data_IF_621543397371
#
_entry.id   IF_621543397371
#
_cell.length_a   1.000
_cell.length_b   1.000
_cell.length_c   1.000
_cell.angle_alpha   90.00
_cell.angle_beta   90.00
_cell.angle_gamma   90.00
#
_symmetry.space_group_name_H-M   'P 1'
#
loop_
_entity.id
_entity.type
_entity.pdbx_description
1 polymer ?
#
# COMPACT_ATOMS: atom_id res chain seq x y z
N UNK A 1 -20.38 7.99 9.67
CA UNK A 1 -19.81 8.73 9.18
C UNK A 1 -18.66 8.33 9.24
N UNK A 2 -18.03 7.22 8.91
CA UNK A 2 -16.97 6.26 8.84
C UNK A 2 -15.60 6.76 8.44
N UNK A 3 -14.85 7.99 8.85
CA UNK A 3 -13.92 8.99 8.76
C UNK A 3 -12.84 8.04 8.32
N UNK A 4 -12.23 8.34 6.56
CA UNK A 4 -11.35 7.65 6.63
C UNK A 4 -10.48 6.95 7.40
N UNK A 5 -9.97 5.84 7.42
CA UNK A 5 -8.93 5.66 8.73
C UNK A 5 -7.69 6.44 8.58
N UNK A 6 -7.37 7.04 8.86
CA UNK A 6 -5.92 7.42 9.97
C UNK A 6 -5.41 8.81 9.30
N UNK A 7 -5.83 9.13 8.18
CA UNK A 7 -4.66 10.57 7.39
C UNK A 7 -5.55 11.73 7.11
N UNK A 8 -5.93 12.71 7.79
CA UNK A 8 -6.93 14.40 7.55
C UNK A 8 -6.37 14.58 6.64
N UNK A 9 -4.57 15.02 6.65
CA UNK A 9 -3.98 15.23 5.97
C UNK A 9 -3.58 14.93 4.29
N UNK A 10 -4.06 13.72 4.07
CA UNK A 10 -4.07 13.24 2.91
C UNK A 10 -5.56 13.59 2.18
N UNK A 11 -6.68 13.62 2.68
CA UNK A 11 -7.92 13.57 2.52
C UNK A 11 -7.60 15.49 1.89
N UNK A 12 -6.97 16.45 2.25
CA UNK A 12 -7.02 17.64 2.13
C UNK A 12 -6.13 17.68 0.90
N UNK A 13 -4.92 16.94 0.91
CA UNK A 13 -3.83 16.94 -0.05
C UNK A 13 -4.42 16.68 -1.72
N UNK A 14 -5.17 14.80 -1.51
CA UNK A 14 -6.34 14.47 -2.39
C UNK A 14 -7.91 15.76 -3.07
N UNK A 15 -8.21 16.15 -2.20
CA UNK A 15 -9.09 17.46 -2.66
C UNK A 15 -8.24 19.07 -3.30
N UNK A 16 -7.11 18.91 -2.84
CA UNK A 16 -6.47 20.13 -3.17
C UNK A 16 -5.90 19.90 -4.54
N UNK A 17 -5.66 18.76 -4.48
CA UNK A 17 -4.94 18.29 -6.12
C UNK A 17 -5.96 18.32 -6.62
N UNK A 18 -7.22 17.72 -6.70
CA UNK A 18 -8.09 17.48 -8.09
C UNK A 18 -9.02 19.21 -7.64
N UNK A 19 -8.60 19.94 -7.16
CA UNK A 19 -8.95 21.24 -7.44
C UNK A 19 -8.29 22.67 -8.57
N UNK A 20 -7.14 21.73 -8.10
CA UNK A 20 -6.30 22.23 -9.51
C UNK A 20 -6.13 21.48 -10.48
N UNK A 21 -6.35 20.12 -10.94
CA UNK A 21 -6.73 19.78 -11.82
C UNK A 21 -8.02 20.12 -12.52
N UNK A 22 -8.89 20.46 -11.59
CA UNK A 22 -10.29 21.36 -12.20
C UNK A 22 -10.21 22.42 -12.47
N UNK A 23 -8.87 23.64 -12.27
CA UNK A 23 -8.72 24.59 -12.63
C UNK A 23 -7.98 24.36 -13.71
N UNK A 24 -7.03 23.71 -14.36
CA UNK A 24 -6.17 23.41 -15.32
C UNK A 24 -7.25 23.18 -16.19
N UNK A 25 -8.34 22.35 -15.86
CA UNK A 25 -9.30 22.01 -17.03
C UNK A 25 -10.09 23.29 -17.14
N UNK A 26 -9.81 24.52 -16.93
CA UNK A 26 -10.49 25.84 -16.54
C UNK A 26 -12.34 25.80 -16.23
N UNK A 27 -12.74 24.41 -15.31
CA UNK A 27 -13.92 24.06 -14.41
C UNK A 27 -14.29 24.61 -13.52
N UNK A 28 -14.89 25.19 -12.69
CA UNK A 28 -15.53 25.69 -11.35
C UNK A 28 -16.02 24.08 -11.05
N UNK A 29 -15.88 22.90 -11.16
CA UNK A 29 -16.56 22.02 -10.54
C UNK A 29 -15.68 20.76 -10.33
N UNK A 30 -15.60 19.95 -9.46
CA UNK A 30 -14.39 19.03 -9.36
C UNK A 30 -15.57 18.07 -9.87
N UNK A 31 -14.90 17.23 -10.57
CA UNK A 31 -15.02 15.67 -10.70
C UNK A 31 -14.76 14.92 -10.43
N UNK A 32 -15.58 13.34 -10.53
CA UNK A 32 -14.56 12.38 -10.53
C UNK A 32 -13.40 11.81 -10.74
N UNK A 33 -13.46 12.21 -12.45
CA UNK A 33 -11.81 12.28 -13.18
C UNK A 33 -10.50 13.21 -12.92
N UNK A 34 -11.09 14.20 -11.93
CA UNK A 34 -10.67 14.95 -11.04
C UNK A 34 -9.81 14.16 -10.03
N UNK A 35 -10.56 13.92 -8.73
CA UNK A 35 -9.97 13.00 -8.18
C UNK A 35 -9.20 12.30 -8.51
N UNK A 36 -9.80 11.33 -9.45
CA UNK A 36 -8.75 10.19 -10.21
C UNK A 36 -7.54 10.58 -10.42
N UNK A 37 -7.13 11.67 -10.78
CA UNK A 37 -6.00 12.37 -11.21
C UNK A 37 -5.21 12.79 -10.27
N UNK A 38 -6.11 13.26 -9.50
CA UNK A 38 -5.41 13.68 -8.18
C UNK A 38 -4.66 12.84 -7.15
N UNK A 39 -5.48 11.59 -6.99
CA UNK A 39 -5.05 10.77 -6.14
C UNK A 39 -3.97 9.76 -7.03
N UNK A 40 -3.61 9.76 -8.38
CA UNK A 40 -2.91 9.32 -9.03
C UNK A 40 -1.28 10.55 -9.20
N UNK A 41 -1.19 11.58 -8.87
CA UNK A 41 -0.82 12.22 -9.00
C UNK A 41 0.00 12.23 -7.35
N UNK A 42 -0.75 12.43 -5.89
CA UNK A 42 -0.58 11.66 -4.92
C UNK A 42 0.12 10.64 -4.58
N UNK A 43 0.11 9.85 -5.36
CA UNK A 43 0.49 8.27 -5.32
C UNK A 43 2.02 8.47 -6.04
N UNK A 44 1.78 9.26 -6.97
CA UNK A 44 3.41 9.21 -7.99
C UNK A 44 4.52 10.06 -6.93
N UNK A 45 4.09 11.56 -6.05
CA UNK A 45 4.86 12.14 -5.58
C UNK A 45 5.01 11.34 -4.07
N UNK A 46 3.92 10.66 -3.48
CA UNK A 46 4.38 9.42 -2.70
C UNK A 46 5.17 8.44 -2.67
N UNK A 47 5.06 7.55 -4.04
CA UNK A 47 6.19 6.84 -4.40
C UNK A 47 7.72 7.43 -4.85
N UNK A 48 7.81 8.77 -5.03
CA UNK A 48 9.13 9.27 -5.26
C UNK A 48 9.88 10.22 -4.23
N UNK A 49 8.92 10.09 -2.98
CA UNK A 49 9.32 10.51 -1.71
C UNK A 49 9.95 9.00 -0.72
N UNK A 50 9.51 8.37 -1.38
CA UNK A 50 10.07 7.25 -0.88
C UNK A 50 11.44 7.11 -0.88
N UNK A 51 12.49 6.70 0.06
CA UNK A 51 13.93 6.00 -0.41
C UNK A 51 14.00 5.21 -1.48
N UNK A 52 15.39 5.76 -2.51
CA UNK A 52 15.03 5.30 -3.78
C UNK A 52 15.21 3.54 -3.97
N UNK A 53 16.06 2.72 -2.15
CA UNK A 53 15.97 1.69 -2.82
C UNK A 53 14.67 0.78 -2.62
N UNK A 54 13.37 1.65 -1.72
CA UNK A 54 12.32 0.97 -1.61
C UNK A 54 11.88 1.42 -3.17
N UNK A 55 11.68 2.30 -3.59
CA UNK A 55 11.00 2.47 -4.93
C UNK A 55 12.06 1.43 -6.05
N UNK A 56 12.76 1.00 -5.80
CA UNK A 56 13.76 0.12 -6.72
C UNK A 56 13.25 -1.48 -6.13
N UNK A 57 13.11 -1.73 -5.06
CA UNK A 57 12.73 -2.96 -4.83
C UNK A 57 11.03 -3.15 -5.01
N UNK A 58 10.13 -1.97 -4.92
CA UNK A 58 8.73 -1.92 -5.59
C UNK A 58 8.78 -2.26 -7.20
N UNK A 59 9.55 -1.48 -8.07
CA UNK A 59 9.79 -1.51 -9.48
C UNK A 59 10.38 -2.72 -9.78
N UNK A 60 10.87 -3.96 -9.38
CA UNK A 60 10.89 -5.44 -9.55
C UNK A 60 9.71 -6.09 -10.11
N UNK A 61 9.91 -6.73 -11.10
CA UNK A 61 9.13 -7.84 -11.77
C UNK A 61 8.64 -8.76 -10.80
N UNK A 62 9.25 -8.78 -9.79
CA UNK A 62 8.99 -10.13 -8.49
C UNK A 62 7.62 -9.09 -7.44
N UNK A 63 7.94 -8.03 -7.31
CA UNK A 63 7.49 -7.26 -6.55
C UNK A 63 5.78 -7.31 -7.57
N UNK A 64 6.23 -6.63 -8.60
CA UNK A 64 4.61 -6.51 -9.36
C UNK A 64 3.92 -7.90 -9.70
N UNK A 65 4.57 -8.94 -9.64
CA UNK A 65 4.01 -10.04 -9.77
C UNK A 65 3.22 -10.86 -8.46
N UNK A 66 3.88 -10.59 -7.50
CA UNK A 66 3.71 -11.09 -5.83
C UNK A 66 2.78 -9.51 -5.20
N UNK A 67 1.91 -8.51 -6.54
CA UNK A 67 1.32 -6.93 -5.87
C UNK A 67 0.43 -7.37 -5.13
N UNK A 68 -0.60 -8.46 -5.29
CA UNK A 68 -1.81 -9.10 -4.71
C UNK A 68 -1.08 -9.43 -2.89
N UNK A 69 -0.40 -9.98 -3.06
CA UNK A 69 0.62 -10.55 -1.65
C UNK A 69 0.93 -9.29 -0.73
N UNK A 70 1.41 -8.61 -1.34
CA UNK A 70 1.93 -7.24 -0.72
C UNK A 70 0.91 -6.63 -0.27
N UNK A 71 -0.19 -6.48 -1.11
CA UNK A 71 -1.15 -5.50 -0.65
C UNK A 71 -2.34 -6.27 0.44
N UNK A 72 -2.68 -7.66 0.29
CA UNK A 72 -3.27 -8.46 1.49
C UNK A 72 -2.30 -8.45 2.87
N UNK A 73 -0.58 -8.18 2.79
CA UNK A 73 0.29 -7.93 3.43
C UNK A 73 -0.28 -6.32 4.30
N UNK A 74 0.08 -4.94 3.45
CA UNK A 74 -0.40 -4.17 3.91
C UNK A 74 -1.81 -3.96 4.38
N UNK A 75 -2.55 -4.97 4.38
CA UNK A 75 -4.11 -4.87 4.77
C UNK A 75 -3.47 -5.37 6.36
N UNK A 76 -3.54 -6.78 6.06
CA UNK A 76 -3.06 -7.48 7.66
C UNK A 76 -2.06 -6.44 8.55
N UNK A 77 -1.20 -6.01 8.19
CA UNK A 77 -0.15 -4.99 9.02
C UNK A 77 -0.74 -3.98 9.11
N UNK A 78 -2.14 -3.52 8.86
CA UNK A 78 -2.42 -2.27 9.59
C UNK A 78 -3.33 -1.92 10.44
N UNK A 79 -3.33 -2.73 11.28
CA UNK A 79 -3.40 -2.73 12.81
C UNK A 79 -2.40 -2.20 13.81
N UNK A 80 -2.71 -1.77 15.17
CA UNK A 80 -1.87 -0.69 15.66
C UNK A 80 -0.69 -0.77 15.59
N UNK A 81 -0.15 -1.94 15.64
CA UNK A 81 1.62 -2.83 16.10
C UNK A 81 2.02 -2.49 15.12
N UNK A 82 1.44 -2.76 13.27
CA UNK A 82 1.71 -2.93 12.65
C UNK A 82 3.01 -3.86 11.96
N UNK A 83 2.71 -5.03 13.00
CA UNK A 83 2.61 -6.53 12.65
C UNK A 83 1.67 -7.49 12.03
N UNK A 84 1.92 -8.17 11.40
CA UNK A 84 1.13 -9.47 11.28
C UNK A 84 1.86 -10.56 10.80
N UNK A 85 0.96 -11.89 11.25
CA UNK A 85 1.16 -12.83 10.80
C UNK A 85 0.96 -13.24 9.42
N UNK A 86 1.32 -15.01 8.71
CA UNK A 86 1.11 -15.78 7.67
C UNK A 86 -0.30 -15.70 7.46
N UNK A 87 -1.03 -15.98 8.46
CA UNK A 87 -2.45 -16.39 8.78
C UNK A 87 -2.85 -15.07 8.68
N UNK A 88 -2.90 -14.15 9.04
CA UNK A 88 -3.69 -12.66 9.11
C UNK A 88 -3.69 -12.24 6.99
N UNK A 89 -2.45 -12.44 6.39
CA UNK A 89 -1.68 -12.98 4.91
C UNK A 89 -3.24 -13.50 4.64
N UNK A 90 -3.17 -14.83 4.51
CA UNK A 90 -4.00 -15.88 3.67
C UNK A 90 -5.43 -15.32 4.09
N UNK A 91 -6.07 -14.89 4.83
CA UNK A 91 -7.79 -13.80 5.42
C UNK A 91 -7.84 -13.09 4.31
N UNK A 92 -6.84 -12.10 4.30
CA UNK A 92 -6.96 -10.93 3.65
C UNK A 92 -6.45 -11.58 1.90
N UNK A 93 -5.90 -12.43 1.47
CA UNK A 93 -5.91 -13.20 0.11
C UNK A 93 -7.48 -13.60 -0.05
N UNK A 94 -8.35 -13.98 0.65
CA UNK A 94 -9.52 -14.73 0.51
C UNK A 94 -9.54 -16.17 -0.11
N UNK A 95 -7.77 -17.07 0.05
CA UNK A 95 -7.76 -17.53 -1.03
C UNK A 95 -6.77 -19.08 -0.27
N UNK A 96 -7.02 -19.91 -0.51
CA UNK A 96 -6.75 -21.38 -0.11
C UNK A 96 -5.16 -21.96 -0.42
N UNK A 97 -4.46 -20.70 -0.83
CA UNK A 97 -3.15 -20.62 -1.00
C UNK A 97 -2.46 -21.68 0.65
N UNK A 98 -1.47 -22.38 0.34
CA UNK A 98 -0.58 -22.83 1.37
C UNK A 98 0.07 -22.02 2.28
N UNK A 99 -0.18 -22.20 3.63
CA UNK A 99 0.62 -21.42 4.42
C UNK A 99 1.90 -21.33 4.18
N UNK A 100 3.14 -22.11 3.83
CA UNK A 100 4.36 -22.78 3.43
C UNK A 100 4.70 -21.45 2.35
N UNK A 101 3.93 -21.52 1.00
CA UNK A 101 3.79 -20.93 0.30
C UNK A 101 3.42 -19.12 0.22
N UNK A 102 2.53 -18.89 0.84
CA UNK A 102 2.68 -17.33 1.39
C UNK A 102 3.79 -17.11 2.55
N UNK A 103 4.35 -17.87 3.06
CA UNK A 103 5.40 -17.29 3.98
C UNK A 103 6.85 -17.57 3.00
N UNK A 104 6.81 -18.34 1.81
CA UNK A 104 8.25 -18.52 1.06
C UNK A 104 8.05 -17.32 0.55
N UNK A 105 6.98 -16.59 -0.06
CA UNK A 105 6.76 -15.48 -1.18
C UNK A 105 6.91 -14.45 -0.18
N UNK A 106 6.34 -13.95 0.91
CA UNK A 106 6.59 -12.92 1.90
C UNK A 106 7.93 -13.35 2.00
N UNK A 107 8.77 -14.10 2.92
CA UNK A 107 10.29 -14.17 2.71
C UNK A 107 11.08 -13.65 1.67
N UNK A 108 11.03 -13.83 0.38
CA UNK A 108 11.56 -13.09 -0.47
C UNK A 108 11.65 -11.44 -0.40
N UNK A 109 10.87 -10.76 0.43
CA UNK A 109 10.64 -9.13 0.32
C UNK A 109 11.36 -9.07 1.45
N UNK A 110 12.64 -9.96 2.30
CA UNK A 110 12.64 -9.38 3.59
C UNK A 110 14.29 -9.51 3.96
N UNK A 111 15.05 -8.09 3.77
CA UNK A 111 16.12 -8.18 4.32
C UNK A 111 16.71 -6.74 4.67
N UNK A 112 17.89 -6.32 4.91
CA UNK A 112 18.51 -5.09 5.23
C UNK A 112 18.02 -3.83 4.25
N UNK A 113 17.63 -4.44 3.06
CA UNK A 113 17.62 -3.48 2.00
C UNK A 113 16.28 -3.61 1.43
N UNK A 114 15.12 -4.46 1.94
CA UNK A 114 14.20 -4.51 1.62
C UNK A 114 13.14 -3.94 2.18
N UNK A 115 11.61 -4.85 1.79
CA UNK A 115 9.95 -3.55 2.15
C UNK A 115 10.31 -4.32 3.65
N UNK A 116 10.10 -5.99 3.95
CA UNK A 116 10.11 -6.62 5.09
C UNK A 116 10.92 -6.61 6.17
N UNK A 117 10.66 -6.65 7.68
CA UNK A 117 11.37 -7.21 8.57
C UNK A 117 10.68 -8.45 9.21
N UNK A 118 11.35 -9.10 9.33
CA UNK A 118 11.10 -10.50 10.15
C UNK A 118 11.24 -10.50 11.86
N UNK A 119 10.07 -10.68 12.37
CA UNK A 119 10.23 -10.87 13.55
C UNK A 119 9.66 -11.98 14.19
N UNK A 120 10.40 -12.73 15.15
CA UNK A 120 10.68 -13.41 16.39
C UNK A 120 10.05 -13.22 17.31
N UNK A 121 8.38 -14.21 17.66
CA UNK A 121 8.19 -13.79 18.88
C UNK A 121 7.65 -15.18 19.89
N UNK A 122 8.74 -15.38 20.46
CA UNK A 122 8.59 -17.11 20.79
C UNK A 122 8.26 -18.29 20.28
N UNK A 123 7.46 -18.16 20.08
CA UNK A 123 6.84 -19.33 18.77
C UNK A 123 5.87 -18.75 17.42
N UNK A 124 5.59 -17.59 16.77
CA UNK A 124 4.99 -17.00 16.32
C UNK A 124 5.92 -16.39 15.55
N UNK A 125 5.97 -16.10 14.01
CA UNK A 125 6.66 -15.36 13.21
C UNK A 125 5.63 -14.62 12.92
N UNK A 126 6.26 -13.34 12.95
CA UNK A 126 5.56 -11.69 12.95
C UNK A 126 6.22 -11.27 11.24
N UNK A 127 5.90 -10.53 10.67
CA UNK A 127 6.13 -9.70 9.77
C UNK A 127 5.91 -8.05 9.56
N UNK A 128 6.30 -7.56 9.57
CA UNK A 128 6.23 -5.82 9.46
C UNK A 128 6.85 -5.29 8.07
N UNK A 129 5.97 -4.16 7.57
CA UNK A 129 6.80 -3.07 6.54
C UNK A 129 7.94 -2.60 7.56
N UNK A 130 9.19 -2.17 7.02
CA UNK A 130 10.32 -1.65 7.12
C UNK A 130 10.54 -0.02 6.84
N UNK A 131 9.33 0.40 6.13
CA UNK A 131 8.77 1.91 6.03
C UNK A 131 7.10 1.60 5.57
N UNK A 132 6.53 2.56 7.24
CA UNK A 132 5.64 2.52 7.66
C UNK A 132 4.59 3.30 5.85
N UNK A 133 5.58 4.15 5.01
CA UNK A 133 4.74 4.74 3.95
C UNK A 133 4.50 4.00 2.87
N UNK A 134 4.92 2.65 3.11
CA UNK A 134 4.95 1.50 2.05
C UNK A 134 3.53 1.16 2.03
N UNK A 135 3.21 0.76 3.57
CA UNK A 135 1.91 0.12 3.47
C UNK A 135 0.68 0.64 3.24
N UNK A 136 1.02 2.25 3.39
CA UNK A 136 -0.27 2.89 3.03
C UNK A 136 0.03 3.53 1.37
N UNK A 137 0.97 3.35 0.77
CA UNK A 137 0.91 3.41 -0.72
C UNK A 137 -0.43 2.19 -0.92
N UNK A 138 0.58 0.75 -1.11
CA UNK A 138 -0.06 -0.66 -1.40
C UNK A 138 -1.22 -0.59 -1.43
N UNK A 139 -1.79 0.21 -0.25
CA UNK A 139 -3.44 0.59 0.38
C UNK A 139 -4.17 1.28 -0.64
N UNK A 140 -3.75 2.43 -0.62
CA UNK A 140 -3.97 3.09 -1.94
C UNK A 140 -3.85 2.81 -2.87
N UNK A 141 -3.07 2.37 -3.65
CA UNK A 141 -2.84 1.90 -4.82
C UNK A 141 -3.81 1.34 -5.21
N UNK A 142 -4.08 0.04 -4.24
CA UNK A 142 -5.48 -1.01 -4.69
C UNK A 142 -6.50 -0.53 -4.60
N UNK A 143 -6.96 0.90 -3.81
CA UNK A 143 -8.21 1.29 -3.90
C UNK A 143 -8.42 1.92 -4.97
N UNK A 144 -6.98 2.65 -5.78
CA UNK A 144 -7.13 3.34 -7.00
C UNK A 144 -7.43 2.21 -8.04
N UNK A 145 -7.10 0.89 -8.09
CA UNK A 145 -7.09 0.05 -8.77
C UNK A 145 -8.77 -0.45 -8.86
N UNK A 146 -9.18 -0.79 -7.90
CA UNK A 146 -10.67 -0.65 -8.00
C UNK A 146 -11.32 0.29 -8.02
N UNK A 147 -10.89 0.98 -7.89
CA UNK A 147 -12.39 2.43 -8.60
C UNK A 147 -12.12 1.96 -10.48
N UNK A 148 -10.93 1.65 -10.92
CA UNK A 148 -11.17 1.80 -12.39
C UNK A 148 -11.60 0.49 -12.84
N UNK A 149 -11.80 -0.56 -11.91
CA UNK A 149 -12.47 -1.80 -12.53
C UNK A 149 -13.88 -1.80 -12.12
#
# INVERSE_FOLDING_TARGET
TTMAGGLPYLVRLIAHQAGLAALDGRRSGVSDNDARIAVERVLTDWNASLPRRVQVSLGREEARLNWPLLIAAARAGSSADGYFSVDDVITELNNSQPVAAVERDLRRFIGQHDLLELHQFDAEIRFRFRYPGVSSLLLMSSAMARMAA
#
